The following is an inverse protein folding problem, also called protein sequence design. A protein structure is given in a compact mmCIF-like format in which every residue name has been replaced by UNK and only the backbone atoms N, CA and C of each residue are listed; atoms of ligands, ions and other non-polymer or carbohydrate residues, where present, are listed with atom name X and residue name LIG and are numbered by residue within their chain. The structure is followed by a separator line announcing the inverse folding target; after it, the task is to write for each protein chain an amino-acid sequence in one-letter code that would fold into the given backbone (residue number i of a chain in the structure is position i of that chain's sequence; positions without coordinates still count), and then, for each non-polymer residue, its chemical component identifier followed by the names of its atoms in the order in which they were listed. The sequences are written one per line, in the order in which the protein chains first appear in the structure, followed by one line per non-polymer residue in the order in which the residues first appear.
data_IF_313987141620
#
_entry.id   IF_313987141620
#
_cell.length_a   1.000
_cell.length_b   1.000
_cell.length_c   1.000
_cell.angle_alpha   90.00
_cell.angle_beta   90.00
_cell.angle_gamma   90.00
#
_symmetry.space_group_name_H-M   'P 1'
#
loop_
_entity.id
_entity.type
_entity.pdbx_description
1 polymer ?
#
# COMPACT_ATOMS: atom_id res chain seq x y z
N UNK A 1 -15.71 5.38 5.84
CA UNK A 1 -14.49 4.76 4.85
C UNK A 1 -13.23 5.44 5.54
N UNK A 2 -13.24 6.13 6.28
CA UNK A 2 -11.61 6.28 6.92
C UNK A 2 -11.41 5.36 7.55
N UNK A 3 -12.09 5.19 8.66
CA UNK A 3 -11.96 4.47 9.98
C UNK A 3 -11.79 2.92 9.36
N UNK A 4 -12.36 2.73 8.19
CA UNK A 4 -12.38 1.30 7.67
C UNK A 4 -10.99 1.34 6.98
N UNK A 5 -10.30 2.03 6.44
CA UNK A 5 -8.82 2.37 5.45
C UNK A 5 -8.09 2.37 6.42
N UNK A 6 -8.15 3.48 7.40
CA UNK A 6 -7.29 3.25 8.77
C UNK A 6 -6.83 1.73 8.90
N UNK A 7 -8.08 1.20 9.85
CA UNK A 7 -8.08 -0.15 10.30
C UNK A 7 -7.14 -1.34 9.87
N UNK A 8 -7.61 -1.45 8.31
CA UNK A 8 -7.06 -2.38 7.19
C UNK A 8 -5.44 -1.71 7.13
N UNK A 9 -4.96 -0.43 7.23
CA UNK A 9 -3.85 0.26 6.56
C UNK A 9 -3.05 -0.16 7.74
N UNK A 10 -3.33 -0.24 9.14
CA UNK A 10 -3.00 -0.82 10.65
C UNK A 10 -2.48 -2.38 10.42
N UNK A 11 -3.60 -2.98 9.78
CA UNK A 11 -2.86 -4.61 9.48
C UNK A 11 -2.05 -4.84 8.81
N UNK A 12 -2.10 -4.16 7.62
CA UNK A 12 -0.73 -4.19 6.35
C UNK A 12 0.62 -3.93 7.10
N UNK A 13 0.38 -3.17 7.97
CA UNK A 13 1.73 -2.70 9.14
C UNK A 13 2.07 -3.83 9.83
N UNK A 14 1.34 -4.73 10.34
CA UNK A 14 1.30 -5.50 11.34
C UNK A 14 1.83 -6.77 10.45
N UNK A 15 1.48 -6.78 9.13
CA UNK A 15 1.99 -8.02 8.22
C UNK A 15 3.71 -7.86 7.88
N UNK A 16 3.95 -6.25 8.02
CA UNK A 16 5.85 -6.59 7.50
C UNK A 16 6.41 -7.32 8.52
N UNK A 17 5.87 -7.45 10.34
CA UNK A 17 6.87 -8.08 11.07
C UNK A 17 8.31 -7.75 11.66
N UNK A 18 8.12 -6.22 10.69
CA UNK A 18 9.60 -5.46 11.26
C UNK A 18 9.48 -3.91 11.79
N UNK A 19 10.71 -4.12 12.67
CA UNK A 19 10.74 -2.43 13.43
C UNK A 19 11.68 -1.77 12.49
N UNK A 20 10.27 -0.52 11.97
CA UNK A 20 11.32 0.79 11.92
C UNK A 20 10.82 1.86 11.92
N UNK A 21 10.79 3.05 11.36
CA UNK A 21 9.98 4.86 11.42
C UNK A 21 8.77 4.26 10.91
N UNK A 22 8.20 4.89 10.73
CA UNK A 22 6.62 4.63 9.77
C UNK A 22 5.97 6.26 9.77
N UNK A 23 6.13 6.97 8.53
CA UNK A 23 5.07 7.87 8.58
C UNK A 23 3.82 7.67 9.04
N UNK A 24 3.19 9.03 10.06
CA UNK A 24 1.99 9.03 9.95
C UNK A 24 0.94 9.88 9.80
N UNK A 25 0.97 10.50 8.10
CA UNK A 25 -0.15 11.03 7.37
C UNK A 25 -1.45 10.32 7.72
N UNK A 26 -2.37 10.71 8.27
CA UNK A 26 -3.92 10.21 8.73
C UNK A 26 -4.40 9.46 7.14
N UNK A 27 -5.65 8.57 7.38
CA UNK A 27 -6.27 8.53 6.27
C UNK A 27 -7.00 9.24 5.61
N UNK A 28 -7.05 10.19 4.41
CA UNK A 28 -7.81 11.31 3.35
C UNK A 28 -8.47 11.01 2.48
N UNK A 29 -9.44 11.84 2.42
CA UNK A 29 -10.39 11.52 1.49
C UNK A 29 -9.58 12.63 -0.02
N UNK A 30 -9.99 11.55 -1.31
CA UNK A 30 -9.59 12.89 -2.65
C UNK A 30 -10.31 12.15 -3.75
N UNK A 31 -10.13 12.82 -4.93
CA UNK A 31 -10.93 12.37 -5.53
C UNK A 31 -10.61 11.50 -6.48
N UNK A 32 -11.34 10.49 -7.14
CA UNK A 32 -11.08 9.81 -8.43
C UNK A 32 -12.06 9.54 -9.07
N UNK A 33 -12.05 9.17 -10.34
CA UNK A 33 -13.02 9.09 -11.57
C UNK A 33 -13.21 7.10 -11.61
N UNK A 34 -14.27 6.80 -12.05
CA UNK A 34 -14.69 5.23 -12.12
C UNK A 34 -15.43 5.40 -13.26
N UNK A 35 -15.29 4.65 -14.55
CA UNK A 35 -16.08 4.58 -15.28
C UNK A 35 -16.77 5.51 -15.76
N UNK A 36 -15.80 6.67 -16.00
CA UNK A 36 -16.03 8.66 -16.27
C UNK A 36 -16.64 9.18 -15.66
N UNK A 37 -16.98 8.90 -14.39
CA UNK A 37 -18.28 9.40 -13.43
C UNK A 37 -17.23 9.57 -12.33
N UNK A 38 -17.38 10.93 -11.43
CA UNK A 38 -16.81 11.44 -10.32
C UNK A 38 -17.29 11.08 -9.25
N UNK A 39 -15.98 10.95 -8.83
CA UNK A 39 -16.38 10.36 -7.00
C UNK A 39 -15.32 10.65 -5.86
N UNK A 40 -15.17 9.95 -5.01
CA UNK A 40 -14.21 10.44 -3.66
C UNK A 40 -13.93 8.77 -3.66
N UNK A 41 -12.63 8.75 -3.26
CA UNK A 41 -11.96 7.58 -1.92
C UNK A 41 -11.12 7.65 -0.88
N UNK A 42 -11.07 7.20 -0.27
CA UNK A 42 -9.98 7.22 0.62
C UNK A 42 -8.51 6.91 0.77
N UNK A 43 -7.58 7.20 0.76
CA UNK A 43 -6.30 6.96 0.76
C UNK A 43 -5.62 7.03 1.92
N UNK A 44 -4.66 6.28 2.19
CA UNK A 44 -4.30 6.36 3.69
C UNK A 44 -2.27 6.08 2.87
N UNK A 45 -2.08 6.34 2.35
CA UNK A 45 -0.46 6.47 1.69
C UNK A 45 0.61 6.42 3.12
N UNK A 46 1.69 5.77 3.25
CA UNK A 46 2.52 5.88 4.35
C UNK A 46 3.97 5.36 3.83
N UNK A 47 5.06 5.25 4.67
CA UNK A 47 6.40 4.42 4.39
C UNK A 47 6.91 4.30 5.63
N UNK A 48 7.66 3.11 5.40
CA UNK A 48 8.44 2.89 6.56
C UNK A 48 10.10 2.47 6.27
N UNK A 49 10.72 3.32 6.85
CA UNK A 49 12.23 3.94 6.78
C UNK A 49 13.01 3.57 8.05
N UNK A 50 14.26 4.46 7.82
CA UNK A 50 15.38 4.35 8.67
C UNK A 50 15.64 2.95 9.55
N UNK A 51 15.91 1.91 8.63
CA UNK A 51 15.87 0.62 8.94
C UNK A 51 16.90 -0.37 7.46
N UNK A 52 17.87 -0.74 7.84
CA UNK A 52 18.71 -1.61 6.61
C UNK A 52 17.80 -1.75 5.57
N UNK A 53 18.20 -2.00 4.13
CA UNK A 53 17.65 -2.36 2.96
C UNK A 53 16.57 -3.76 3.07
N UNK A 54 18.12 -4.56 3.98
CA UNK A 54 17.65 -6.23 4.25
C UNK A 54 16.51 -6.36 4.45
N UNK A 55 16.19 -5.28 5.82
CA UNK A 55 14.99 -5.37 6.42
C UNK A 55 14.03 -5.04 6.01
N UNK A 56 14.00 -4.11 5.36
CA UNK A 56 12.87 -3.32 4.27
C UNK A 56 12.46 -4.51 3.13
N UNK A 57 13.51 -5.38 2.85
CA UNK A 57 13.23 -6.41 2.00
C UNK A 57 12.52 -7.60 2.43
N UNK A 58 13.03 -8.07 3.94
CA UNK A 58 12.33 -8.91 4.62
C UNK A 58 10.35 -8.61 4.98
N UNK A 59 10.44 -7.23 5.38
CA UNK A 59 9.40 -6.61 5.14
C UNK A 59 8.32 -7.16 3.86
N UNK A 60 8.78 -6.64 3.13
CA UNK A 60 7.86 -6.83 1.69
C UNK A 60 7.91 -8.19 1.60
N UNK A 61 8.52 -8.99 1.68
CA UNK A 61 8.67 -10.23 1.93
C UNK A 61 7.22 -11.22 2.85
N UNK A 62 7.68 -10.52 4.09
CA UNK A 62 6.40 -11.31 5.19
C UNK A 62 5.09 -10.74 4.40
N UNK A 63 5.02 -9.59 4.00
CA UNK A 63 3.74 -8.77 3.60
C UNK A 63 3.34 -9.57 2.39
N UNK A 64 3.91 -9.87 1.68
CA UNK A 64 3.72 -10.61 0.41
C UNK A 64 3.12 -11.89 0.78
N UNK A 65 3.62 -13.33 1.45
CA UNK A 65 3.12 -14.10 2.48
C UNK A 65 1.78 -14.00 3.40
N UNK A 66 1.90 -13.17 3.61
CA UNK A 66 1.22 -13.15 4.71
C UNK A 66 -0.52 -12.43 3.97
N UNK A 67 -0.57 -11.76 2.99
CA UNK A 67 -1.42 -11.08 2.16
C UNK A 67 -2.88 -12.31 2.03
N UNK A 68 -2.58 -13.18 1.17
CA UNK A 68 -3.61 -14.56 0.87
C UNK A 68 -4.19 -14.78 2.01
N UNK A 69 -3.49 -15.30 3.22
CA UNK A 69 -4.30 -15.68 4.51
C UNK A 69 -5.03 -14.41 4.89
N UNK A 70 -4.79 -13.09 4.58
CA UNK A 70 -5.55 -12.36 5.46
C UNK A 70 -6.62 -11.70 4.65
N UNK A 71 -6.71 -12.62 3.75
CA UNK A 71 -8.06 -11.85 2.64
C UNK A 71 -7.68 -10.81 1.46
N UNK A 72 -6.46 -11.06 1.08
CA UNK A 72 -6.07 -9.98 -0.06
C UNK A 72 -5.60 -10.75 -1.55
N UNK A 73 -6.27 -10.54 -2.15
CA UNK A 73 -5.96 -11.31 -3.42
C UNK A 73 -4.80 -10.81 -4.24
N UNK A 74 -3.67 -11.38 -4.29
CA UNK A 74 -2.50 -10.29 -5.17
C UNK A 74 -2.71 -10.76 -6.80
N UNK A 75 -2.72 -8.90 -7.12
CA UNK A 75 -3.30 -9.16 -8.97
C UNK A 75 -1.78 -8.62 -9.79
N UNK A 76 -1.05 -7.96 -8.89
CA UNK A 76 0.59 -8.10 -9.47
C UNK A 76 1.79 -7.66 -8.48
N UNK A 77 2.51 -8.90 -8.73
CA UNK A 77 3.41 -9.36 -8.13
C UNK A 77 5.62 -9.03 -9.12
N UNK A 78 6.09 -7.88 -9.30
CA UNK A 78 6.24 -7.87 -10.39
C UNK A 78 7.43 -6.49 -10.38
N UNK A 79 7.81 -5.67 -10.76
CA UNK A 79 8.22 -4.39 -11.17
C UNK A 79 7.71 -3.32 -10.69
N UNK A 80 7.59 -1.71 -10.27
CA UNK A 80 6.93 -0.84 -10.61
C UNK A 80 7.04 -0.19 -12.42
N UNK A 81 7.95 -0.92 -12.91
CA UNK A 81 7.99 -0.33 -14.40
C UNK A 81 8.66 0.90 -14.47
N UNK A 82 9.14 1.27 -13.08
CA UNK A 82 10.50 2.47 -13.30
C UNK A 82 11.69 2.10 -14.18
N UNK A 83 12.74 2.94 -14.22
CA UNK A 83 13.83 2.61 -14.55
C UNK A 83 14.91 2.23 -13.60
N UNK A 84 14.47 2.23 -11.84
CA UNK A 84 14.93 1.91 -10.90
C UNK A 84 14.14 -0.20 -10.86
N UNK A 85 13.28 -0.45 -11.57
CA UNK A 85 12.10 -1.62 -11.62
C UNK A 85 12.07 -2.07 -10.12
N UNK A 86 11.40 -0.76 -9.55
CA UNK A 86 11.62 -1.26 -7.73
C UNK A 86 10.81 -2.59 -7.52
N UNK A 87 10.80 -3.51 -7.00
CA UNK A 87 9.56 -4.53 -6.64
C UNK A 87 8.24 -3.73 -6.31
N UNK A 88 7.18 -4.38 -7.00
CA UNK A 88 6.03 -4.27 -6.66
C UNK A 88 5.06 -5.21 -6.47
N UNK A 89 3.81 -4.94 -5.25
CA UNK A 89 2.73 -5.61 -5.32
C UNK A 89 1.30 -4.49 -5.13
N UNK A 90 0.63 -5.24 -6.37
CA UNK A 90 -0.78 -4.80 -6.10
C UNK A 90 -1.87 -6.09 -5.40
N UNK A 91 -2.79 -5.33 -4.54
CA UNK A 91 -3.53 -6.43 -3.96
C UNK A 91 -5.21 -5.96 -3.82
N UNK A 92 -6.00 -6.70 -3.79
CA UNK A 92 -7.18 -6.63 -3.51
C UNK A 92 -7.78 -7.75 -2.59
N UNK A 93 -8.36 -6.40 -1.57
CA UNK A 93 -9.24 -7.07 -0.20
C UNK A 93 -10.50 -7.67 -0.80
N UNK A 94 -10.55 -9.06 -0.22
CA UNK A 94 -11.75 -9.87 -0.91
C UNK A 94 -13.25 -9.50 -0.58
N UNK A 95 -13.12 -8.70 0.81
CA UNK A 95 -14.47 -8.41 1.85
C UNK A 95 -14.83 -7.13 1.63
N UNK A 96 -13.42 -5.89 1.48
CA UNK A 96 -13.89 -4.66 1.33
C UNK A 96 -13.76 -3.54 0.15
N UNK A 97 -13.32 -4.71 -0.87
CA UNK A 97 -12.66 -4.32 -2.04
C UNK A 97 -11.73 -2.91 -2.19
N UNK A 98 -11.08 -2.71 -0.91
CA UNK A 98 -10.10 -1.89 -0.65
C UNK A 98 -9.08 -2.75 -1.30
N UNK A 99 -7.80 -1.51 -1.95
CA UNK A 99 -6.96 -2.20 -2.98
C UNK A 99 -5.54 -1.63 -2.14
N UNK A 100 -4.55 -2.59 -1.84
CA UNK A 100 -3.06 -1.99 -1.41
C UNK A 100 -2.10 -2.04 -2.66
N UNK A 101 -1.06 -0.97 -2.78
CA UNK A 101 -0.48 -0.90 -3.85
C UNK A 101 1.00 -0.67 -2.63
N UNK A 102 1.89 -1.52 -2.87
CA UNK A 102 3.65 -1.22 -1.90
C UNK A 102 4.67 -1.60 -3.00
N UNK A 103 5.30 -0.53 -2.67
CA UNK A 103 6.87 -0.50 -3.17
C UNK A 103 8.21 -0.62 -2.72
N UNK A 104 8.51 -1.70 -2.86
CA UNK A 104 10.16 -1.30 -2.23
C UNK A 104 10.99 -0.62 -2.94
N UNK A 105 10.87 0.79 -2.51
CA UNK A 105 12.35 1.90 -2.94
C UNK A 105 13.53 1.16 -2.12
N UNK A 106 14.29 0.47 -3.28
CA UNK A 106 15.47 0.20 -2.74
C UNK A 106 17.02 1.18 -3.12
N UNK A 107 16.76 2.21 -2.87
CA UNK A 107 17.68 3.98 -2.92
C UNK A 107 18.59 3.58 -4.12
N UNK A 108 18.34 2.93 -5.27
CA UNK A 108 19.20 3.23 -6.41
C UNK A 108 19.54 4.13 -7.48
N UNK A 109 18.69 5.28 -6.93
CA UNK A 109 18.71 6.31 -7.30
C UNK A 109 19.28 7.66 -6.34
N UNK A 110 20.30 7.69 -5.35
CA UNK A 110 20.86 7.67 -4.04
C UNK A 110 19.63 8.41 -3.05
N UNK A 111 18.40 7.97 -3.41
CA UNK A 111 17.45 8.56 -1.79
C UNK A 111 17.23 7.07 -1.14
N UNK A 112 17.09 7.33 0.30
CA UNK A 112 16.93 7.00 1.02
C UNK A 112 15.94 5.17 1.02
N UNK A 113 16.35 4.63 1.41
CA UNK A 113 15.58 3.19 1.04
C UNK A 113 14.31 3.36 1.88
N UNK A 114 13.09 2.54 1.39
CA UNK A 114 11.91 2.95 1.76
C UNK A 114 10.68 1.73 1.39
N UNK A 115 9.72 1.27 2.17
CA UNK A 115 8.37 0.88 2.02
C UNK A 115 7.61 1.72 1.51
N UNK A 116 7.23 2.12 0.36
CA UNK A 116 6.03 3.00 0.01
C UNK A 116 4.89 2.27 -0.12
N UNK A 117 3.59 2.64 0.85
CA UNK A 117 2.35 2.06 1.08
C UNK A 117 1.38 2.48 1.13
N UNK A 118 0.45 2.11 0.12
CA UNK A 118 -0.72 3.02 0.06
C UNK A 118 -1.92 2.00 0.11
N UNK A 119 -3.28 1.98 1.16
CA UNK A 119 -4.19 1.31 1.22
C UNK A 119 -5.34 2.17 0.36
N UNK A 120 -5.98 1.87 0.14
CA UNK A 120 -7.18 3.05 -0.85
C UNK A 120 -8.15 2.40 -0.60
N UNK A 121 -9.61 2.86 -0.38
CA UNK A 121 -11.19 1.77 -0.38
C UNK A 121 -11.15 2.22 -2.37
N UNK A 122 -12.43 1.33 -2.59
CA UNK A 122 -12.86 1.59 -3.88
C UNK A 122 -13.41 3.20 -4.04
N UNK A 123 -13.67 3.76 -5.41
CA UNK A 123 -14.12 5.07 -6.15
C UNK A 123 -15.75 4.37 -5.24
N UNK A 124 -16.58 6.17 -4.87
CA UNK A 124 -17.76 6.63 -4.04
C UNK A 124 -17.93 7.14 -5.51
N UNK A 125 -18.90 6.61 -6.28
CA UNK A 125 -19.85 7.86 -7.12
C UNK A 125 -20.33 8.48 -6.31
N UNK A 126 -19.99 9.79 -6.99
CA UNK A 126 -21.50 11.13 -6.27
C UNK A 126 -22.46 10.61 -6.56
N UNK A 127 -23.57 11.13 -6.00
CA UNK A 127 -24.97 10.77 -6.15
C UNK A 127 -25.36 11.61 -7.25
N UNK A 128 -26.03 11.49 -8.42
CA UNK A 128 -26.22 11.97 -9.36
C UNK A 128 -27.96 13.10 -8.37
#
# INVERSE_FOLDING_TARGET
MEGEVSSISSQVLDMLKVKGKVTEPGPYTSSCTDDGKKGVWVRHPWSMYGIDNSKLGEGFSNLKRSLPGNGWKIVKDGDDGSRNKNPEIMAAHQKTHSQLEVRWLKGLDGNTPLLDVTVYSQCFKEAD
#
